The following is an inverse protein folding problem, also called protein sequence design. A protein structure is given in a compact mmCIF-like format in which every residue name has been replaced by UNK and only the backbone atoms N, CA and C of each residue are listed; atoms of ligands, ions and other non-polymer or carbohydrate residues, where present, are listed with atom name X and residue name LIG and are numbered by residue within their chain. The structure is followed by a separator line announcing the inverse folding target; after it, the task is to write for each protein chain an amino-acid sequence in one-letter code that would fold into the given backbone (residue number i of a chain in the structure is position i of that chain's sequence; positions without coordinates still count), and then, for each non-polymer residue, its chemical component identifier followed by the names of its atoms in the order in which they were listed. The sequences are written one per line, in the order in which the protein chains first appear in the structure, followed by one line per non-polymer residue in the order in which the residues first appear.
data_IF_892590307887
#
_entry.id   IF_892590307887
#
_cell.length_a   1.000
_cell.length_b   1.000
_cell.length_c   1.000
_cell.angle_alpha   90.00
_cell.angle_beta   90.00
_cell.angle_gamma   90.00
#
_symmetry.space_group_name_H-M   'P 1'
#
loop_
_entity.id
_entity.type
_entity.pdbx_description
1 polymer ?
#
# COMPACT_ATOMS: atom_id res chain seq x y z
N UNK A 1 -46.99 -48.01 10.82
CA UNK A 1 -45.41 -47.79 11.62
C UNK A 1 -44.89 -46.58 10.77
N UNK A 2 -44.95 -45.90 10.19
CA UNK A 2 -44.54 -44.67 9.28
C UNK A 2 -45.06 -43.25 9.80
N UNK A 3 -45.87 -43.07 10.96
CA UNK A 3 -46.69 -41.58 11.24
C UNK A 3 -46.14 -40.82 12.73
N UNK A 4 -45.36 -42.04 13.19
CA UNK A 4 -45.00 -41.69 14.35
C UNK A 4 -43.69 -40.67 14.51
N UNK A 5 -42.75 -40.85 13.41
CA UNK A 5 -41.52 -40.16 13.70
C UNK A 5 -41.61 -38.48 12.89
N UNK A 6 -42.74 -38.24 12.04
CA UNK A 6 -43.33 -36.94 11.71
C UNK A 6 -43.59 -36.27 12.74
N UNK A 7 -44.40 -36.37 13.75
CA UNK A 7 -44.40 -35.22 14.81
C UNK A 7 -43.62 -35.02 16.00
N UNK A 8 -42.62 -35.62 16.31
CA UNK A 8 -41.58 -35.01 17.40
C UNK A 8 -40.52 -34.20 16.76
N UNK A 9 -40.20 -34.04 15.28
CA UNK A 9 -39.49 -33.23 14.87
C UNK A 9 -39.95 -32.06 14.43
N UNK A 10 -41.66 -31.85 14.68
CA UNK A 10 -42.02 -30.66 14.62
C UNK A 10 -42.00 -29.58 15.97
N UNK A 11 -42.24 -30.29 16.48
CA UNK A 11 -42.12 -29.86 18.46
C UNK A 11 -40.60 -28.98 18.35
N UNK A 12 -39.54 -29.65 18.12
CA UNK A 12 -38.34 -29.26 17.77
C UNK A 12 -38.25 -27.69 17.65
N UNK A 13 -38.39 -28.05 16.06
CA UNK A 13 -38.40 -26.48 15.34
C UNK A 13 -39.46 -25.28 15.76
N UNK A 14 -40.30 -25.63 16.67
CA UNK A 14 -41.22 -24.56 17.14
C UNK A 14 -40.15 -23.92 18.12
N UNK A 15 -39.73 -25.09 19.01
CA UNK A 15 -39.38 -24.57 20.60
C UNK A 15 -38.24 -23.49 20.33
N UNK A 16 -37.06 -23.91 19.20
CA UNK A 16 -35.73 -23.11 18.55
C UNK A 16 -36.38 -21.65 18.35
N UNK A 17 -37.66 -21.66 17.05
CA UNK A 17 -37.89 -20.61 16.85
C UNK A 17 -38.59 -19.33 17.72
N UNK A 18 -39.11 -20.15 19.26
CA UNK A 18 -39.54 -19.06 20.40
C UNK A 18 -38.67 -18.16 20.84
N UNK A 19 -37.33 -19.07 21.41
CA UNK A 19 -36.28 -18.77 21.84
C UNK A 19 -35.32 -17.73 21.38
N UNK A 20 -35.42 -18.07 19.83
CA UNK A 20 -34.59 -17.13 18.53
C UNK A 20 -35.63 -15.42 19.08
N UNK A 21 -36.85 -15.52 19.33
CA UNK A 21 -37.68 -14.63 18.95
C UNK A 21 -37.20 -13.39 20.57
N UNK A 22 -37.04 -14.09 21.61
CA UNK A 22 -36.38 -13.35 22.68
C UNK A 22 -35.25 -12.66 22.87
N UNK A 23 -34.28 -12.80 21.99
CA UNK A 23 -32.96 -12.84 22.20
C UNK A 23 -32.83 -11.13 20.92
N UNK A 24 -33.75 -10.92 20.38
CA UNK A 24 -34.14 -10.08 19.11
C UNK A 24 -34.42 -8.26 19.69
N UNK A 25 -34.88 -8.29 20.91
CA UNK A 25 -35.11 -6.80 21.49
C UNK A 25 -33.95 -6.29 22.04
N UNK A 26 -32.59 -7.00 22.41
CA UNK A 26 -31.94 -6.54 23.25
C UNK A 26 -30.90 -5.24 22.42
N UNK A 27 -31.12 -4.13 22.16
CA UNK A 27 -30.00 -3.19 21.93
C UNK A 27 -28.57 -3.01 21.66
N UNK A 28 -28.69 -3.72 22.95
CA UNK A 28 -27.18 -4.35 23.61
C UNK A 28 -26.26 -5.42 22.64
N UNK A 29 -27.07 -6.64 21.96
CA UNK A 29 -26.71 -7.59 21.34
C UNK A 29 -27.10 -6.99 20.41
N UNK A 30 -27.60 -6.41 19.60
CA UNK A 30 -27.88 -6.11 18.27
C UNK A 30 -25.96 -5.13 17.98
N UNK A 31 -26.36 -4.30 18.83
CA UNK A 31 -24.79 -3.49 18.71
C UNK A 31 -23.72 -4.74 18.78
N UNK A 32 -23.35 -5.23 19.62
CA UNK A 32 -22.17 -7.04 19.83
C UNK A 32 -22.37 -7.52 18.42
N UNK A 33 -23.32 -7.82 17.82
CA UNK A 33 -23.41 -8.61 16.02
C UNK A 33 -23.01 -7.81 14.90
N UNK A 34 -23.02 -6.10 15.50
CA UNK A 34 -22.06 -5.38 14.55
C UNK A 34 -20.80 -5.28 14.58
N UNK A 35 -20.36 -5.73 15.60
CA UNK A 35 -19.31 -5.87 16.06
C UNK A 35 -18.64 -7.45 15.40
N UNK A 36 -19.03 -8.02 14.54
CA UNK A 36 -18.43 -8.85 13.63
C UNK A 36 -16.95 -8.85 12.88
N UNK A 37 -16.22 -9.98 13.75
CA UNK A 37 -14.79 -9.93 13.35
C UNK A 37 -14.59 -9.72 11.51
N UNK A 38 -14.54 -8.64 11.12
CA UNK A 38 -13.97 -8.80 9.99
C UNK A 38 -12.65 -9.25 9.20
N UNK A 39 -13.31 -10.43 8.78
CA UNK A 39 -11.90 -11.36 8.20
C UNK A 39 -10.61 -10.47 8.11
N UNK A 40 -9.17 -10.50 8.74
CA UNK A 40 -8.05 -10.05 8.28
C UNK A 40 -8.13 -9.55 7.23
N UNK A 41 -8.73 -10.82 5.71
CA UNK A 41 -8.47 -10.28 4.44
C UNK A 41 -9.16 -9.12 4.15
N UNK A 42 -10.53 -9.53 4.28
CA UNK A 42 -11.79 -8.29 4.40
C UNK A 42 -11.29 -6.85 4.76
N UNK A 43 -10.37 -6.92 5.87
CA UNK A 43 -9.63 -5.62 6.57
C UNK A 43 -8.78 -4.89 5.90
N UNK A 44 -7.72 -6.33 5.21
CA UNK A 44 -6.61 -5.70 4.17
C UNK A 44 -7.50 -5.00 2.96
N UNK A 45 -8.42 -5.45 2.36
CA UNK A 45 -9.04 -4.95 1.22
C UNK A 45 -9.90 -3.80 1.52
N UNK A 46 -10.02 -3.53 2.05
CA UNK A 46 -10.51 -1.98 2.80
C UNK A 46 -9.44 -1.00 3.24
N UNK A 47 -8.59 -1.14 3.30
CA UNK A 47 -7.68 -0.39 3.42
C UNK A 47 -7.30 0.85 2.44
N UNK A 48 -7.49 1.94 2.49
CA UNK A 48 -6.80 3.13 1.07
C UNK A 48 -5.20 2.90 1.24
N UNK A 49 -5.57 2.55 0.26
CA UNK A 49 -3.69 2.53 -0.84
C UNK A 49 -3.12 3.64 -0.15
N UNK A 50 -3.40 5.09 -0.45
CA UNK A 50 -2.48 6.08 0.59
C UNK A 50 -2.37 6.56 1.82
N UNK A 51 -3.14 5.74 2.60
CA UNK A 51 -2.54 5.59 3.83
C UNK A 51 -1.67 4.56 4.30
N UNK A 52 -1.81 3.64 4.11
CA UNK A 52 -0.40 2.65 3.70
C UNK A 52 0.24 2.86 3.57
N UNK A 53 0.66 3.64 2.23
CA UNK A 53 1.78 3.64 1.69
C UNK A 53 2.88 4.94 2.23
N UNK A 54 1.71 5.85 3.15
CA UNK A 54 1.83 6.78 3.81
C UNK A 54 2.74 6.58 5.10
N UNK A 55 2.80 5.20 5.34
CA UNK A 55 2.85 4.57 6.83
C UNK A 55 3.98 3.76 7.00
N UNK A 56 4.70 3.43 5.77
CA UNK A 56 5.25 2.27 5.36
C UNK A 56 6.70 3.04 5.74
N UNK A 57 7.40 2.09 6.26
CA UNK A 57 8.64 2.43 6.98
C UNK A 57 9.58 2.38 5.75
N UNK A 58 9.45 2.43 4.28
CA UNK A 58 10.66 2.22 3.17
C UNK A 58 10.39 3.29 2.60
N UNK A 59 10.83 4.25 1.48
CA UNK A 59 10.81 5.47 0.71
C UNK A 59 9.89 4.85 -0.38
N UNK A 60 9.02 5.29 -0.63
CA UNK A 60 7.82 5.47 -1.74
C UNK A 60 7.80 6.54 -3.07
N UNK A 61 7.34 6.64 -3.96
CA UNK A 61 7.77 7.63 -4.98
C UNK A 61 6.38 6.45 -6.00
N UNK A 62 5.54 7.75 -6.32
CA UNK A 62 4.43 7.35 -7.25
C UNK A 62 4.68 8.07 -8.52
N UNK A 63 4.64 7.76 -9.41
CA UNK A 63 4.33 8.58 -10.69
C UNK A 63 4.25 8.74 -11.76
N UNK A 64 3.09 9.90 -12.38
CA UNK A 64 1.99 9.45 -13.95
C UNK A 64 3.08 9.10 -15.40
N UNK A 65 2.53 8.87 -16.17
CA UNK A 65 3.43 8.57 -17.40
C UNK A 65 3.86 9.79 -17.79
N UNK A 66 3.79 11.05 -17.52
CA UNK A 66 4.30 11.98 -17.62
C UNK A 66 5.68 11.91 -16.98
N UNK A 67 6.07 11.37 -15.64
CA UNK A 67 6.62 11.61 -14.93
C UNK A 67 6.83 12.57 -13.74
N UNK A 68 5.47 13.29 -14.14
CA UNK A 68 4.76 14.13 -12.49
C UNK A 68 5.09 12.72 -11.23
N UNK A 69 5.67 14.03 -10.68
CA UNK A 69 5.25 12.70 -8.87
C UNK A 69 4.08 13.20 -8.17
N UNK A 70 3.31 12.48 -8.13
CA UNK A 70 1.78 12.23 -7.64
C UNK A 70 1.86 11.96 -6.09
N UNK A 71 2.16 11.03 -5.88
CA UNK A 71 3.08 11.05 -4.09
C UNK A 71 4.30 10.50 -4.00
N UNK A 72 4.61 10.92 -2.63
CA UNK A 72 5.81 10.21 -2.13
C UNK A 72 5.77 10.45 -0.42
N UNK A 73 5.73 9.16 0.10
CA UNK A 73 5.97 9.42 1.71
C UNK A 73 6.73 9.69 2.39
N UNK A 74 6.56 9.92 3.57
CA UNK A 74 7.77 10.79 4.65
C UNK A 74 9.02 10.15 4.32
N UNK A 75 9.35 8.87 4.52
CA UNK A 75 10.47 8.15 4.76
C UNK A 75 11.85 8.43 3.34
N UNK A 76 10.42 8.75 2.27
CA UNK A 76 11.24 8.91 0.61
C UNK A 76 11.55 10.57 0.65
N UNK A 77 10.96 11.41 1.56
CA UNK A 77 11.28 12.83 1.83
C UNK A 77 12.09 13.27 2.52
N UNK A 78 12.37 12.09 3.72
CA UNK A 78 13.49 12.29 4.89
C UNK A 78 14.78 12.05 3.86
N UNK A 79 14.70 10.82 3.63
CA UNK A 79 16.09 10.43 2.85
C UNK A 79 16.27 11.78 2.05
N UNK A 80 15.59 12.29 1.16
CA UNK A 80 16.27 13.20 0.03
C UNK A 80 16.28 14.81 0.63
N UNK A 81 15.38 15.26 2.18
CA UNK A 81 15.68 16.25 2.81
C UNK A 81 14.71 17.24 2.46
N UNK A 82 13.85 16.93 1.52
CA UNK A 82 13.12 17.75 0.93
C UNK A 82 11.73 17.42 1.66
N UNK A 83 10.70 18.49 1.70
CA UNK A 83 9.18 18.67 1.87
C UNK A 83 8.53 17.55 0.84
N UNK A 84 7.54 17.31 1.62
CA UNK A 84 6.32 16.62 0.91
C UNK A 84 6.03 17.51 -0.37
N UNK A 85 5.34 18.48 0.35
CA UNK A 85 5.17 19.75 -1.43
C UNK A 85 6.43 20.06 -2.37
N UNK A 86 7.57 20.07 -1.81
CA UNK A 86 8.82 20.24 -2.69
C UNK A 86 8.68 19.08 -3.75
N UNK A 87 9.16 17.66 -3.71
CA UNK A 87 9.30 16.46 -4.01
C UNK A 87 7.82 16.53 -4.89
N UNK A 88 6.92 16.68 -4.88
CA UNK A 88 5.64 16.51 -5.39
C UNK A 88 5.37 18.14 -6.33
N UNK A 89 5.87 19.04 -6.62
CA UNK A 89 5.92 20.03 -7.41
C UNK A 89 7.72 19.64 -8.42
N UNK A 90 7.98 18.87 -8.00
CA UNK A 90 9.07 18.03 -9.12
C UNK A 90 8.68 17.30 -9.73
N UNK A 91 9.66 17.20 -11.27
CA UNK A 91 9.66 15.79 -12.35
C UNK A 91 11.00 14.81 -11.71
N UNK A 92 10.07 13.90 -12.08
CA UNK A 92 10.90 12.40 -11.70
C UNK A 92 12.46 12.52 -12.13
N UNK A 93 12.44 13.19 -13.15
CA UNK A 93 14.21 13.29 -13.95
C UNK A 93 14.76 14.47 -13.21
N UNK A 94 14.14 15.49 -11.95
CA UNK A 94 14.94 16.08 -11.72
C UNK A 94 15.34 15.08 -10.27
N UNK A 95 14.68 14.70 -9.84
CA UNK A 95 15.18 13.84 -8.25
C UNK A 95 16.71 13.17 -8.78
N UNK A 96 16.71 12.88 -9.76
CA UNK A 96 18.44 12.13 -10.15
C UNK A 96 19.47 12.69 -10.33
N UNK A 97 20.66 12.65 -9.84
CA UNK A 97 21.78 13.31 -10.23
C UNK A 97 22.41 12.75 -11.39
N UNK A 98 22.10 11.86 -11.93
CA UNK A 98 22.42 11.38 -13.24
C UNK A 98 21.62 9.90 -14.03
N UNK A 99 20.90 10.34 -15.06
CA UNK A 99 20.13 9.54 -15.64
C UNK A 99 20.45 9.36 -17.08
N UNK A 100 20.24 8.32 -17.38
CA UNK A 100 20.44 7.74 -18.54
C UNK A 100 19.13 8.49 -19.22
N UNK A 101 19.65 8.76 -20.62
CA UNK A 101 18.41 9.32 -21.66
C UNK A 101 17.54 8.13 -21.84
N UNK A 102 16.10 8.40 -21.38
CA UNK A 102 15.15 7.34 -21.87
C UNK A 102 14.33 7.81 -22.50
N UNK A 103 13.73 6.82 -23.10
CA UNK A 103 12.26 7.55 -23.89
C UNK A 103 11.02 8.29 -23.34
N UNK A 104 11.20 7.86 -22.19
CA UNK A 104 10.12 8.14 -21.08
C UNK A 104 10.41 7.61 -19.56
N UNK A 105 9.45 8.45 -18.77
CA UNK A 105 9.68 8.45 -17.13
C UNK A 105 9.73 7.07 -16.61
N UNK A 106 8.23 5.98 -17.36
CA UNK A 106 8.02 4.82 -17.33
C UNK A 106 9.33 3.76 -17.61
N UNK A 107 9.46 4.02 -18.93
CA UNK A 107 10.92 3.80 -19.02
C UNK A 107 12.46 3.55 -18.36
N UNK A 108 12.58 4.74 -17.87
CA UNK A 108 12.89 5.08 -16.80
C UNK A 108 13.49 4.07 -15.65
N UNK A 109 12.02 3.63 -15.22
CA UNK A 109 11.81 3.15 -13.96
C UNK A 109 11.64 1.72 -14.54
N UNK A 110 11.72 0.87 -15.73
CA UNK A 110 11.89 -0.44 -15.89
C UNK A 110 12.98 -0.66 -16.19
N UNK A 111 14.52 0.69 -16.52
CA UNK A 111 15.45 0.57 -17.27
C UNK A 111 16.41 0.24 -15.88
N UNK A 112 16.07 1.13 -14.84
CA UNK A 112 17.00 0.96 -13.12
C UNK A 112 16.33 0.23 -12.36
N UNK A 113 15.04 -0.55 -12.94
CA UNK A 113 14.40 -1.63 -11.37
C UNK A 113 15.82 -2.51 -11.29
N UNK A 114 15.85 -2.62 -9.81
CA UNK A 114 16.68 -3.17 -8.89
C UNK A 114 18.19 -2.68 -9.25
N UNK A 115 18.28 -1.52 -9.81
CA UNK A 115 19.73 -1.43 -9.46
C UNK A 115 19.77 -0.01 -8.76
N UNK A 116 21.26 0.29 -8.67
CA UNK A 116 21.21 1.84 -7.50
C UNK A 116 21.61 2.69 -7.93
N UNK A 117 20.74 3.71 -7.89
CA UNK A 117 20.78 4.90 -8.48
C UNK A 117 21.25 6.15 -7.83
N UNK A 118 21.32 7.23 -8.63
CA UNK A 118 21.87 8.16 -7.35
C UNK A 118 21.44 9.68 -7.16
N UNK A 119 20.34 10.06 -6.39
CA UNK A 119 19.47 10.77 -6.23
C UNK A 119 20.29 12.21 -5.84
N UNK A 120 19.35 13.35 -6.05
CA UNK A 120 19.92 14.51 -5.10
C UNK A 120 19.18 14.60 -3.96
N UNK A 121 20.09 14.97 -3.07
CA UNK A 121 19.12 15.68 -1.75
C UNK A 121 19.40 16.72 -1.99
N UNK A 122 18.59 17.54 -1.13
CA UNK A 122 18.19 18.80 -0.78
C UNK A 122 19.34 19.77 -0.56
N UNK A 123 20.43 19.33 0.20
CA UNK A 123 22.01 19.64 0.74
C UNK A 123 22.51 19.93 -0.70
N UNK A 124 22.41 19.35 -1.64
CA UNK A 124 23.58 19.36 -2.66
C UNK A 124 24.27 17.90 -2.54
N UNK A 125 24.00 17.18 -2.19
CA UNK A 125 24.45 16.08 -1.67
C UNK A 125 23.85 14.48 -2.48
N UNK A 126 24.51 13.93 -2.62
CA UNK A 126 24.22 12.74 -3.64
C UNK A 126 23.69 11.49 -2.49
N UNK A 127 22.19 11.06 -2.99
CA UNK A 127 21.77 9.83 -2.10
C UNK A 127 22.04 8.83 -3.18
N UNK A 128 22.51 7.75 -2.52
CA UNK A 128 22.94 6.45 -3.30
C UNK A 128 21.66 5.17 -2.80
N UNK A 129 20.31 5.08 -4.02
CA UNK A 129 19.67 4.23 -3.70
C UNK A 129 19.43 2.80 -4.19
N UNK A 130 19.06 1.92 -3.93
CA UNK A 130 18.28 0.53 -5.04
C UNK A 130 16.96 1.05 -4.80
N UNK A 131 16.70 1.08 -6.35
CA UNK A 131 15.43 1.02 -6.66
C UNK A 131 14.87 -0.13 -6.87
N UNK A 132 13.27 -0.15 -6.75
CA UNK A 132 12.49 -1.70 -6.67
C UNK A 132 12.06 -1.73 -8.27
N UNK A 133 11.61 -2.56 -8.81
CA UNK A 133 10.54 -2.77 -9.59
C UNK A 133 9.18 -2.12 -9.33
N UNK A 134 8.47 -1.62 -10.31
CA UNK A 134 7.12 -1.02 -9.98
C UNK A 134 6.51 -2.31 -9.29
N UNK A 135 5.56 -1.91 -8.85
CA UNK A 135 4.61 -2.64 -7.98
C UNK A 135 3.45 -2.97 -8.45
N UNK A 136 3.03 -2.09 -9.63
CA UNK A 136 2.02 -2.56 -10.85
C UNK A 136 2.76 -2.75 -12.15
N UNK A 137 2.23 -3.81 -12.39
CA UNK A 137 2.57 -4.58 -13.56
C UNK A 137 2.02 -4.34 -14.87
N UNK A 138 1.05 -3.92 -14.94
CA UNK A 138 0.29 -3.27 -16.39
C UNK A 138 0.86 -2.73 -17.29
N UNK A 139 0.99 -2.77 -18.49
CA UNK A 139 1.60 -1.42 -19.25
C UNK A 139 0.48 -0.56 -19.41
N UNK A 140 -0.93 -0.16 -19.03
CA UNK A 140 -1.96 0.30 -19.03
C UNK A 140 -2.24 0.65 -17.85
N UNK A 141 -1.45 0.77 -16.56
CA UNK A 141 -1.42 1.36 -15.15
C UNK A 141 -1.36 2.82 -15.47
N UNK A 142 -2.48 3.76 -15.39
CA UNK A 142 -1.52 5.05 -15.20
C UNK A 142 -0.95 5.68 -14.55
N UNK A 143 -0.06 5.08 -13.39
CA UNK A 143 0.94 5.34 -12.76
C UNK A 143 2.06 4.18 -12.27
N UNK A 144 2.99 4.85 -12.19
CA UNK A 144 3.96 3.90 -11.85
C UNK A 144 4.45 3.90 -10.03
N UNK A 145 4.68 2.64 -9.41
CA UNK A 145 4.94 2.78 -7.72
C UNK A 145 6.23 2.14 -7.81
N UNK A 146 7.08 2.48 -6.96
CA UNK A 146 8.56 2.18 -6.88
C UNK A 146 8.79 2.56 -5.16
N UNK A 147 9.85 1.69 -5.02
CA UNK A 147 10.32 1.85 -3.24
C UNK A 147 12.12 2.34 -3.76
N UNK A 148 12.40 3.12 -2.44
CA UNK A 148 14.05 2.84 -2.31
C UNK A 148 14.25 2.05 -1.02
N UNK A 149 15.70 2.12 -1.55
CA UNK A 149 16.40 1.19 -0.29
C UNK A 149 17.95 2.06 -0.25
N UNK A 150 18.09 3.45 0.66
CA UNK A 150 19.11 4.12 0.95
C UNK A 150 20.53 3.38 1.75
N UNK A 151 21.55 3.06 0.49
CA UNK A 151 22.24 2.50 0.82
C UNK A 151 23.69 3.48 0.97
N UNK A 152 23.59 4.53 1.20
CA UNK A 152 24.51 5.64 1.35
C UNK A 152 25.50 5.23 2.32
N UNK A 153 24.56 4.92 3.67
CA UNK A 153 25.63 4.33 4.47
C UNK A 153 27.02 3.14 4.46
N UNK A 154 25.83 2.06 3.91
CA UNK A 154 26.66 1.10 3.32
C UNK A 154 27.62 0.62 2.34
N UNK A 155 27.67 1.45 1.26
CA UNK A 155 28.59 2.16 0.80
C UNK A 155 29.91 3.16 1.03
N UNK A 156 29.93 3.38 1.84
CA UNK A 156 30.54 4.19 2.86
C UNK A 156 32.14 3.17 3.36
N UNK A 157 30.97 2.41 4.06
CA UNK A 157 31.56 1.35 4.56
C UNK A 157 32.46 0.31 3.96
N UNK A 158 32.30 -0.13 2.26
CA UNK A 158 32.78 -1.21 1.54
C UNK A 158 33.62 -0.75 0.60
N UNK A 159 33.57 0.62 0.74
CA UNK A 159 34.74 1.34 0.19
C UNK A 159 36.27 2.25 0.53
N UNK A 160 35.98 1.57 2.05
CA UNK A 160 37.18 1.74 2.83
C UNK A 160 37.77 0.26 2.57
#
# INVERSE_FOLDING_TARGET
MRCAYSGALRYEVADVNEDAHQYGDDPAAERRHRAHPVSPLATLTQLPALVVLGRLPVPVLAIDREGTIIFANEPFTRMLGHTTETVTAMKFDQIFSSMAATPSPVSAVHAHAEQIVTLRHADGFTVRAKMSKSALLRGDDPLTLTTFQDLTEQLWTEGS
#
